data_IF_692300932024
#
_entry.id   IF_692300932024
#
_cell.length_a   1.000
_cell.length_b   1.000
_cell.length_c   1.000
_cell.angle_alpha   90.00
_cell.angle_beta   90.00
_cell.angle_gamma   90.00
#
_symmetry.space_group_name_H-M   'P 1'
#
loop_
_entity.id
_entity.type
_entity.pdbx_description
1 polymer ?
#
# COMPACT_ATOMS: atom_id res chain seq x y z
N UNK A 1 -8.24 -1.05 18.51
CA UNK A 1 -7.64 -1.16 19.43
C UNK A 1 -7.06 0.37 19.27
N UNK A 2 -5.58 0.38 18.67
CA UNK A 2 -4.96 1.56 18.52
C UNK A 2 -5.47 2.34 17.45
N UNK A 3 -5.91 2.27 16.52
CA UNK A 3 -6.14 2.84 15.65
C UNK A 3 -7.61 3.37 16.10
N UNK A 4 -8.59 3.01 16.58
CA UNK A 4 -9.67 3.87 17.41
C UNK A 4 -9.19 5.49 18.37
N UNK A 5 -8.15 5.40 18.92
CA UNK A 5 -7.44 6.37 19.84
C UNK A 5 -7.26 7.25 18.47
N UNK A 6 -6.88 7.48 16.95
CA UNK A 6 -6.25 8.27 16.46
C UNK A 6 -7.45 9.61 15.88
N UNK A 7 -6.97 11.03 16.34
CA UNK A 7 -7.59 12.07 15.81
C UNK A 7 -8.56 12.19 14.26
N UNK A 8 -9.87 11.80 14.45
CA UNK A 8 -10.41 12.25 12.83
C UNK A 8 -9.74 13.51 11.56
N UNK A 9 -9.48 14.92 12.34
CA UNK A 9 -9.21 15.44 11.61
C UNK A 9 -8.31 15.57 11.49
N UNK A 10 -7.17 14.84 11.56
CA UNK A 10 -5.65 14.32 11.16
C UNK A 10 -5.41 13.46 10.24
N UNK A 11 -3.90 13.47 10.05
CA UNK A 11 -3.46 12.76 9.21
C UNK A 11 -2.55 11.41 9.80
N UNK A 12 -2.67 10.30 8.74
CA UNK A 12 -2.34 9.41 9.56
C UNK A 12 -1.33 8.63 8.10
N UNK A 13 -0.26 8.07 8.48
CA UNK A 13 0.19 7.45 7.36
C UNK A 13 1.08 5.88 8.44
N UNK A 14 1.26 5.30 7.44
CA UNK A 14 1.76 3.89 7.86
C UNK A 14 3.42 3.63 6.63
N UNK A 15 4.36 3.40 7.95
CA UNK A 15 5.77 3.37 7.27
C UNK A 15 5.87 1.89 7.79
N UNK A 16 6.67 1.33 6.95
CA UNK A 16 7.28 0.28 7.41
C UNK A 16 8.83 0.43 8.15
N UNK A 17 8.94 -0.33 9.28
CA UNK A 17 10.11 0.22 10.11
C UNK A 17 11.47 -0.07 9.34
N UNK A 18 11.55 -0.61 8.37
CA UNK A 18 13.09 -0.06 7.25
C UNK A 18 12.92 0.94 6.81
N UNK A 19 11.95 2.16 6.57
CA UNK A 19 11.84 3.35 6.07
C UNK A 19 12.75 3.94 6.36
N UNK A 20 13.50 4.92 5.76
CA UNK A 20 14.74 6.03 6.01
C UNK A 20 14.01 7.25 4.66
N UNK A 21 13.45 8.39 5.57
CA UNK A 21 13.08 9.77 4.60
C UNK A 21 14.25 10.23 4.69
N UNK A 22 14.98 10.79 3.17
CA UNK A 22 16.00 10.96 3.08
C UNK A 22 15.96 12.39 2.33
N UNK A 23 14.59 13.03 2.20
CA UNK A 23 14.68 14.47 1.51
C UNK A 23 13.56 15.05 1.98
N UNK A 24 13.01 15.87 2.52
CA UNK A 24 12.47 16.72 3.00
C UNK A 24 11.33 16.91 1.71
N UNK A 25 9.81 16.26 2.13
CA UNK A 25 8.84 16.42 1.62
C UNK A 25 7.80 17.25 2.07
N UNK A 26 7.06 18.12 1.13
CA UNK A 26 5.81 18.97 1.70
C UNK A 26 4.73 18.39 2.30
N UNK A 27 4.29 18.84 3.32
CA UNK A 27 3.32 18.34 3.68
C UNK A 27 1.63 18.33 2.78
N UNK A 28 2.01 19.46 1.42
CA UNK A 28 0.93 19.12 1.03
C UNK A 28 0.91 18.50 -0.52
N UNK A 29 1.95 17.80 -0.47
CA UNK A 29 1.99 16.44 -1.29
C UNK A 29 0.77 15.58 -0.81
N UNK A 30 0.47 15.45 0.38
CA UNK A 30 -0.17 14.37 0.53
C UNK A 30 -2.04 15.16 1.07
N UNK A 31 -1.86 16.11 0.61
CA UNK A 31 -3.29 16.96 0.88
C UNK A 31 -4.29 16.88 -0.33
N UNK A 32 -3.77 16.55 -1.53
CA UNK A 32 -4.62 16.70 -2.76
C UNK A 32 -5.45 15.43 -2.42
N UNK A 33 -5.59 14.21 -2.10
CA UNK A 33 -6.58 13.61 -1.90
C UNK A 33 -6.71 12.68 -0.62
N UNK A 34 -7.83 12.21 -0.38
CA UNK A 34 -8.35 11.35 0.99
C UNK A 34 -7.26 10.30 1.36
N UNK A 35 -6.50 9.59 0.46
CA UNK A 35 -5.79 8.53 0.70
C UNK A 35 -4.20 8.90 -0.39
N UNK A 36 -3.55 8.14 -0.25
CA UNK A 36 -2.18 8.49 -1.05
C UNK A 36 -1.83 6.55 -1.22
N UNK A 37 -1.38 6.14 -2.18
CA UNK A 37 -0.66 5.22 -2.76
C UNK A 37 0.60 4.93 -3.32
N UNK A 38 1.86 4.59 -3.09
CA UNK A 38 2.70 4.20 -3.62
C UNK A 38 3.10 3.61 -4.80
N UNK A 39 3.50 3.62 -5.71
CA UNK A 39 3.15 2.58 -6.99
C UNK A 39 4.29 1.63 -6.71
N UNK A 40 4.31 0.53 -6.83
CA UNK A 40 5.25 -0.60 -6.66
C UNK A 40 6.47 -0.55 -7.72
N UNK A 41 7.56 -0.46 -7.03
CA UNK A 41 8.70 -0.18 -8.45
C UNK A 41 8.90 -1.45 -9.19
N UNK A 42 8.86 -2.78 -8.79
CA UNK A 42 8.76 -4.09 -9.45
C UNK A 42 8.20 -4.19 -10.56
N UNK A 43 6.95 -3.56 -10.65
CA UNK A 43 5.19 -3.77 -11.04
C UNK A 43 5.19 -2.32 -12.05
N UNK A 44 5.67 -1.05 -11.66
CA UNK A 44 5.63 0.30 -12.71
C UNK A 44 5.41 -0.15 -13.89
N UNK A 45 6.36 -0.71 -14.77
CA UNK A 45 6.27 -0.42 -16.29
C UNK A 45 5.56 -2.27 -16.62
N UNK A 46 5.02 -2.88 -15.67
CA UNK A 46 4.26 -4.44 -15.89
C UNK A 46 2.89 -4.03 -16.54
N UNK A 47 2.56 -4.88 -17.19
CA UNK A 47 0.86 -4.75 -17.48
C UNK A 47 0.09 -5.69 -16.15
N UNK A 48 -0.79 -5.57 -15.99
CA UNK A 48 -1.82 -5.80 -15.16
C UNK A 48 -2.20 -7.65 -14.81
N UNK A 49 -1.96 -8.05 -15.65
CA UNK A 49 -2.10 -9.18 -15.89
C UNK A 49 -0.76 -10.17 -15.03
N UNK A 50 0.49 -9.74 -15.08
CA UNK A 50 1.15 -10.00 -14.03
C UNK A 50 1.33 -9.73 -12.85
N UNK A 51 0.65 -8.57 -12.69
CA UNK A 51 0.76 -7.93 -11.09
C UNK A 51 0.57 -9.44 -10.33
N UNK A 52 0.83 -9.52 -9.10
CA UNK A 52 0.69 -11.01 -8.12
C UNK A 52 -0.34 -10.18 -7.20
N UNK A 53 -1.78 -9.85 -8.04
CA UNK A 53 -3.19 -9.63 -7.16
C UNK A 53 -3.83 -11.07 -7.26
N UNK A 54 -4.64 -11.06 -5.53
CA UNK A 54 -5.44 -12.28 -5.76
C UNK A 54 -6.04 -12.71 -6.68
N UNK A 55 -6.04 -13.98 -7.19
CA UNK A 55 -7.04 -14.56 -8.16
C UNK A 55 -7.81 -15.70 -8.16
N UNK A 56 -7.41 -16.02 -6.60
CA UNK A 56 -8.56 -16.98 -5.69
C UNK A 56 -9.80 -16.78 -6.00
N UNK A 57 -10.79 -16.90 -6.40
CA UNK A 57 -12.39 -16.77 -6.65
C UNK A 57 -12.64 -16.48 -5.32
N UNK A 58 -12.68 -17.32 -4.19
CA UNK A 58 -12.85 -17.80 -3.16
C UNK A 58 -12.21 -16.87 -1.90
N UNK A 59 -10.99 -15.96 -2.33
CA UNK A 59 -10.34 -14.61 -1.44
C UNK A 59 -11.48 -13.70 -1.84
N UNK A 60 -11.65 -12.83 -0.62
CA UNK A 60 -12.34 -11.35 -0.77
C UNK A 60 -11.82 -10.65 -1.22
N UNK A 61 -10.08 -10.66 -1.62
CA UNK A 61 -9.66 -9.49 -1.99
C UNK A 61 -9.44 -10.50 -3.60
N UNK A 62 -9.92 -10.72 -4.21
CA UNK A 62 -10.09 -11.33 -5.87
C UNK A 62 -10.26 -10.38 -6.14
N UNK A 63 -9.14 -9.80 -7.40
CA UNK A 63 -8.70 -9.38 -8.68
C UNK A 63 -9.03 -10.25 -9.70
N UNK A 64 -9.69 -10.22 -11.08
CA UNK A 64 -9.55 -11.02 -11.94
C UNK A 64 -8.72 -10.75 -12.57
N UNK A 65 -8.43 -11.33 -13.89
CA UNK A 65 -6.93 -11.02 -14.90
C UNK A 65 -7.17 -10.13 -15.80
N UNK A 66 -8.41 -9.83 -16.36
CA UNK A 66 -8.91 -8.70 -17.38
C UNK A 66 -9.31 -7.10 -16.36
N UNK A 67 -8.79 -7.04 -15.24
CA UNK A 67 -8.70 -6.27 -14.69
C UNK A 67 -7.64 -5.44 -14.91
N UNK A 68 -7.85 -4.28 -14.92
CA UNK A 68 -6.68 -3.21 -15.58
C UNK A 68 -6.17 -2.18 -13.93
N UNK A 69 -5.10 -1.77 -14.46
CA UNK A 69 -5.10 -0.96 -12.63
C UNK A 69 -3.23 -1.08 -12.42
N UNK A 70 -3.36 -0.42 -11.53
CA UNK A 70 -2.12 0.12 -11.02
C UNK A 70 -1.57 -0.96 -9.47
N UNK A 71 -0.31 -1.24 -9.62
CA UNK A 71 0.22 -2.23 -8.33
C UNK A 71 0.55 -1.29 -7.64
N UNK A 72 -0.03 -1.19 -6.15
CA UNK A 72 0.43 -0.54 -4.93
C UNK A 72 1.50 -1.14 -4.15
N UNK A 73 2.34 -0.64 -3.50
CA UNK A 73 3.36 -1.07 -2.58
C UNK A 73 2.74 -0.81 -1.26
N UNK A 74 3.09 -2.08 -0.53
CA UNK A 74 2.43 -1.86 1.07
C UNK A 74 2.93 -1.05 2.16
N UNK A 75 4.47 -0.56 1.57
CA UNK A 75 5.58 0.02 2.47
C UNK A 75 5.09 1.32 3.15
N UNK A 76 4.24 2.21 2.40
CA UNK A 76 4.02 3.46 2.74
C UNK A 76 2.38 3.56 2.13
N UNK A 77 2.02 4.01 2.96
CA UNK A 77 0.22 4.32 2.20
C UNK A 77 -0.31 5.40 3.73
N UNK A 78 -1.30 6.06 3.21
CA UNK A 78 -2.01 6.61 4.53
C UNK A 78 -3.04 7.88 3.79
N UNK A 79 -2.96 8.66 4.25
CA UNK A 79 -3.56 9.97 4.24
C UNK A 79 -4.76 10.64 5.34
N UNK A 80 -5.66 11.02 4.99
CA UNK A 80 -6.74 11.64 6.08
C UNK A 80 -7.30 10.78 6.87
N UNK A 81 -7.12 10.67 8.38
CA UNK A 81 -7.79 9.90 9.22
C UNK A 81 -8.76 9.10 8.76
N UNK A 82 -9.64 9.91 8.74
CA UNK A 82 -10.95 8.83 9.04
C UNK A 82 -10.96 8.22 7.65
N UNK A 83 -10.30 8.20 6.73
CA UNK A 83 -10.11 7.54 5.53
C UNK A 83 -9.06 6.17 5.26
N UNK A 84 -8.23 6.87 5.91
CA UNK A 84 -6.92 5.20 6.67
C UNK A 84 -7.68 4.56 7.51
N UNK A 85 -8.55 5.23 8.38
CA UNK A 85 -9.19 3.91 9.70
C UNK A 85 -10.27 3.20 8.60
N UNK A 86 -10.85 3.96 8.24
CA UNK A 86 -12.19 3.25 7.02
C UNK A 86 -11.16 1.73 6.26
N UNK A 87 -10.01 2.51 5.49
CA UNK A 87 -8.95 1.72 4.65
C UNK A 87 -8.65 0.50 5.63
N UNK A 88 -8.45 0.77 6.88
CA UNK A 88 -7.85 -0.84 7.66
C UNK A 88 -9.12 -1.11 8.56
N UNK A 89 -10.38 -1.07 8.16
CA UNK A 89 -11.11 -1.84 8.78
C UNK A 89 -11.81 -2.68 7.97
N UNK A 90 -11.46 -2.09 6.62
CA UNK A 90 -12.48 -2.86 5.66
C UNK A 90 -11.15 -4.19 5.16
N UNK A 91 -9.81 -3.76 4.96
CA UNK A 91 -8.52 -5.10 4.91
C UNK A 91 -8.87 -5.47 6.15
N UNK A 92 -8.83 -5.35 7.13
CA UNK A 92 -9.32 -6.46 8.56
C UNK A 92 -10.24 -7.63 7.77
N UNK A 93 -11.64 -6.94 7.91
CA UNK A 93 -12.59 -7.40 7.90
C UNK A 93 -12.34 -8.41 6.58
N UNK A 94 -11.63 -8.03 5.50
CA UNK A 94 -11.68 -8.98 4.66
C UNK A 94 -10.69 -10.14 5.35
N UNK A 95 -9.45 -9.84 5.61
CA UNK A 95 -8.77 -10.60 6.45
C UNK A 95 -9.31 -11.45 7.31
N UNK A 96 -9.84 -11.33 8.05
CA UNK A 96 -11.02 -12.53 9.15
C UNK A 96 -11.22 -13.24 8.30
N UNK A 97 -12.54 -12.61 7.37
CA UNK A 97 -13.26 -13.64 6.78
C UNK A 97 -12.42 -14.72 5.67
N UNK A 98 -11.14 -14.32 5.19
CA UNK A 98 -10.43 -15.26 4.54
C UNK A 98 -9.37 -16.13 5.43
N UNK A 99 -8.96 -15.97 6.83
CA UNK A 99 -8.39 -16.75 7.82
C UNK A 99 -9.72 -17.56 8.10
N UNK A 100 -10.18 -17.39 8.30
CA UNK A 100 -12.12 -18.31 8.45
C UNK A 100 -12.34 -19.41 7.97
N UNK A 101 -11.54 -19.10 6.71
CA UNK A 101 -11.46 -20.59 5.61
C UNK A 101 -10.53 -21.39 5.49
N UNK A 102 -9.33 -20.52 6.47
CA UNK A 102 -7.97 -21.13 5.77
C UNK A 102 -7.41 -20.55 4.83
N UNK A 103 -7.46 -19.10 4.77
CA UNK A 103 -6.99 -19.24 3.42
C UNK A 103 -6.42 -17.48 3.72
N UNK A 104 -4.48 -17.92 3.24
CA UNK A 104 -3.67 -16.32 3.06
C UNK A 104 -4.00 -15.48 1.84
N UNK A 105 -3.89 -14.57 1.59
CA UNK A 105 -3.85 -13.61 0.54
C UNK A 105 -2.33 -14.01 -0.06
N UNK A 106 -2.26 -13.79 -1.08
CA UNK A 106 -0.99 -14.61 -1.83
C UNK A 106 0.22 -13.01 -1.65
N UNK A 107 -0.07 -12.12 -1.52
CA UNK A 107 0.82 -11.21 -0.56
C UNK A 107 0.26 -10.49 0.35
N UNK A 108 0.05 -11.09 1.33
CA UNK A 108 -0.58 -11.06 2.39
C UNK A 108 -1.37 -9.45 2.65
N UNK A 109 -0.80 -8.54 3.67
CA UNK A 109 -1.95 -7.46 4.00
C UNK A 109 -2.14 -6.86 2.12
N UNK A 110 -0.73 -6.58 1.69
CA UNK A 110 -0.56 -6.04 0.24
C UNK A 110 -1.67 -6.26 -0.59
N UNK A 111 -2.20 -7.59 -0.68
CA UNK A 111 -3.12 -8.04 -1.26
C UNK A 111 -4.31 -7.23 -1.45
N UNK A 112 -4.60 -7.42 -0.06
CA UNK A 112 -6.68 -6.32 0.28
C UNK A 112 -6.29 -5.01 0.33
N UNK A 113 -5.02 -4.48 0.40
CA UNK A 113 -4.81 -3.25 -0.04
C UNK A 113 -4.48 -2.63 -1.60
N UNK A 114 -3.96 -3.76 -2.00
CA UNK A 114 -4.40 -3.22 -3.67
C UNK A 114 -5.97 -3.17 -4.25
N UNK A 115 -6.69 -4.59 -3.10
CA UNK A 115 -8.11 -4.70 -3.53
C UNK A 115 -8.73 -3.07 -3.49
N UNK A 116 -8.80 -3.01 -1.98
CA UNK A 116 -8.98 -1.29 -1.72
C UNK A 116 -8.60 -0.38 -2.89
N UNK A 117 -7.47 -0.13 -2.85
CA UNK A 117 -7.40 1.22 -3.70
C UNK A 117 -7.81 0.81 -5.57
N UNK A 118 -8.17 -0.49 -5.44
CA UNK A 118 -9.09 -0.80 -6.98
C UNK A 118 -9.92 0.08 -7.32
N UNK A 119 -10.96 -0.19 -5.89
CA UNK A 119 -11.98 0.37 -6.11
C UNK A 119 -12.26 2.09 -5.45
N UNK A 120 -11.30 2.33 -4.92
CA UNK A 120 -11.01 3.66 -3.92
C UNK A 120 -9.78 4.00 -4.34
N UNK A 121 -9.54 5.09 -5.73
CA UNK A 121 -8.52 4.99 -6.19
C UNK A 121 -7.66 6.10 -5.18
N UNK A 122 -6.55 6.11 -4.48
CA UNK A 122 -5.55 6.67 -3.80
C UNK A 122 -5.01 8.31 -4.83
N UNK A 123 -4.78 8.98 -4.31
CA UNK A 123 -3.07 9.89 -4.97
C UNK A 123 -2.31 8.43 -5.19
N UNK A 124 -1.64 8.87 -6.61
CA UNK A 124 -0.90 7.74 -6.76
C UNK A 124 0.62 9.01 -6.35
N UNK A 125 1.84 8.02 -5.64
CA UNK A 125 3.03 8.62 -5.49
C UNK A 125 4.02 7.91 -6.09
N UNK A 126 4.60 8.53 -6.83
CA UNK A 126 5.73 7.59 -7.90
C UNK A 126 6.48 7.31 -6.98
N UNK A 127 7.10 6.06 -7.11
CA UNK A 127 8.21 4.94 -6.59
C UNK A 127 9.50 5.43 -5.58
N UNK A 128 9.87 6.48 -6.10
CA UNK A 128 10.74 7.49 -5.41
C UNK A 128 10.31 7.95 -4.03
N UNK A 129 9.03 7.62 -3.61
CA UNK A 129 8.38 7.57 -1.87
C UNK A 129 8.71 6.22 -1.03
N UNK A 130 8.93 5.10 -1.98
CA UNK A 130 9.39 3.82 -1.35
C UNK A 130 10.90 2.97 -2.34
N UNK A 131 11.25 3.70 -2.80
CA UNK A 131 12.83 3.00 -3.35
C UNK A 131 13.88 2.40 -2.53
N UNK A 132 13.17 1.01 -2.97
CA UNK A 132 13.90 -0.35 -2.67
C UNK A 132 15.52 -0.11 -2.89
N UNK A 133 16.32 0.25 -1.82
CA UNK A 133 17.54 -0.42 -1.34
C UNK A 133 18.73 -0.73 -2.22
N UNK A 134 18.04 -2.25 -2.47
CA UNK A 134 18.93 -3.09 -3.46
C UNK A 134 18.99 -2.52 -4.45
N UNK A 135 17.70 -1.48 -5.40
CA UNK A 135 18.71 -1.26 -6.60
C UNK A 135 19.36 -0.06 -6.68
N UNK A 136 19.88 0.08 -5.73
CA UNK A 136 21.09 1.07 -5.84
C UNK A 136 21.01 2.66 -5.64
N UNK A 137 21.95 3.36 -5.47
CA UNK A 137 21.70 4.82 -5.40
C UNK A 137 20.26 5.65 -6.14
N UNK A 138 19.73 6.38 -6.09
CA UNK A 138 18.44 7.03 -6.46
C UNK A 138 18.74 8.59 -6.13
N UNK A 139 19.50 9.27 -6.88
CA UNK A 139 19.09 10.69 -5.98
C UNK A 139 18.20 11.77 -6.03
N UNK A 140 16.59 11.13 -6.90
CA UNK A 140 15.56 11.93 -6.59
C UNK A 140 14.22 10.91 -5.30
N UNK A 141 15.17 9.77 -5.33
CA UNK A 141 14.35 9.03 -4.00
C UNK A 141 14.52 10.23 -2.71
N UNK A 142 13.20 10.08 -2.36
CA UNK A 142 12.63 10.76 -0.96
C UNK A 142 12.38 9.88 0.18
N UNK A 143 12.48 8.76 0.01
CA UNK A 143 11.83 7.28 0.61
C UNK A 143 12.73 6.75 0.31
N UNK A 144 13.94 5.80 1.54
CA UNK A 144 14.80 4.76 1.02
C UNK A 144 13.67 3.57 1.56
N UNK A 145 13.78 2.02 1.00
CA UNK A 145 13.27 1.07 1.90
C UNK A 145 14.83 0.38 1.79
N UNK A 146 15.46 0.33 2.95
CA UNK A 146 16.53 -0.36 3.21
C UNK A 146 16.45 -1.29 3.52
N UNK A 147 17.28 -2.84 2.79
CA UNK A 147 17.03 -4.33 2.86
C UNK A 147 17.43 -4.79 4.08
N UNK A 148 16.38 -5.93 4.66
CA UNK A 148 16.32 -6.50 5.77
C UNK A 148 17.41 -6.98 5.92
N UNK A 149 17.91 -6.80 7.02
CA UNK A 149 19.40 -7.92 7.26
C UNK A 149 18.98 -9.21 7.48
N UNK A 150 19.40 -10.32 6.76
CA UNK A 150 19.05 -11.70 6.73
C UNK A 150 19.71 -11.70 8.15
N UNK A 151 19.39 -11.94 9.57
CA UNK A 151 19.36 -12.65 10.25
C UNK A 151 19.82 -14.13 9.87
#
# INVERSE_FOLDING_TARGET
KVIDKLQTNSYTFFFNANAVIVKEIPFSTFMESDLIGVIHPGYKNRISILYPWERRKNATCYLGYLKKGIYYQGCFNGGKTASFKRLIQICNMMTMADLKKNLIAKVHDESYLNYYYYYNKPLLLSELYSWPEKYGENKDAKIIMRDKERE
#
